data_IF_591118909779
#
_entry.id   IF_591118909779
#
_cell.length_a   1.000
_cell.length_b   1.000
_cell.length_c   1.000
_cell.angle_alpha   90.00
_cell.angle_beta   90.00
_cell.angle_gamma   90.00
#
_symmetry.space_group_name_H-M   'P 1'
#
loop_
_entity.id
_entity.type
_entity.pdbx_description
1 polymer ?
#
# COMPACT_ATOMS: atom_id res chain seq x y z
N UNK A 1 29.12 -13.68 1.39
CA UNK A 1 29.08 -14.47 2.23
C UNK A 1 29.59 -14.71 3.55
N UNK A 2 28.28 -13.51 4.41
CA UNK A 2 27.81 -13.59 5.93
C UNK A 2 26.27 -13.81 6.30
N UNK A 3 26.58 -14.92 6.76
CA UNK A 3 25.36 -15.69 7.49
C UNK A 3 25.08 -14.96 8.98
N UNK A 4 23.57 -14.40 8.68
CA UNK A 4 23.02 -13.88 9.93
C UNK A 4 21.23 -14.60 9.89
N UNK A 5 21.62 -15.59 10.69
CA UNK A 5 20.24 -16.48 10.84
C UNK A 5 19.52 -15.84 11.99
N UNK A 6 19.98 -15.07 12.63
CA UNK A 6 19.25 -14.35 13.65
C UNK A 6 17.87 -12.77 12.78
N UNK A 7 18.12 -12.56 11.86
CA UNK A 7 17.43 -11.53 11.40
C UNK A 7 16.35 -12.26 10.36
N UNK A 8 16.59 -13.26 10.30
CA UNK A 8 15.92 -14.12 9.23
C UNK A 8 14.50 -14.92 10.27
N UNK A 9 14.85 -15.08 11.31
CA UNK A 9 13.90 -16.02 12.28
C UNK A 9 13.04 -14.53 12.96
N UNK A 10 13.18 -13.22 13.41
CA UNK A 10 12.76 -12.62 13.49
C UNK A 10 12.12 -11.74 12.00
N UNK A 11 12.65 -11.55 11.20
CA UNK A 11 11.59 -11.16 10.16
C UNK A 11 10.31 -11.97 9.91
N UNK A 12 10.71 -13.38 9.56
CA UNK A 12 9.44 -14.63 9.22
C UNK A 12 8.64 -14.83 10.95
N UNK A 13 9.20 -14.71 11.75
CA UNK A 13 8.41 -14.27 13.05
C UNK A 13 7.17 -13.25 13.32
N UNK A 14 8.19 -12.14 12.63
CA UNK A 14 7.00 -10.88 12.98
C UNK A 14 6.15 -10.71 11.99
N UNK A 15 6.52 -11.36 10.70
CA UNK A 15 5.69 -11.45 9.25
C UNK A 15 4.68 -12.24 9.93
N UNK A 16 4.45 -13.32 10.29
CA UNK A 16 4.05 -14.15 11.50
C UNK A 16 2.92 -13.77 12.28
N UNK A 17 3.65 -13.17 13.02
CA UNK A 17 3.25 -11.83 14.34
C UNK A 17 2.48 -10.71 13.85
N UNK A 18 3.04 -9.91 12.66
CA UNK A 18 1.79 -8.92 12.11
C UNK A 18 0.55 -10.01 11.56
N UNK A 19 0.56 -11.17 10.82
CA UNK A 19 -0.78 -11.69 10.45
C UNK A 19 -1.20 -12.32 11.49
N UNK A 20 -0.84 -12.64 13.27
CA UNK A 20 -1.87 -12.88 13.90
C UNK A 20 -2.58 -11.50 14.65
N UNK A 21 -1.85 -10.63 15.02
CA UNK A 21 -2.81 -9.24 15.26
C UNK A 21 -3.19 -8.76 14.12
N UNK A 22 -4.43 -9.22 13.62
CA UNK A 22 -5.46 -8.08 12.98
C UNK A 22 -5.38 -7.42 12.73
N UNK A 23 -4.31 -6.62 11.79
CA UNK A 23 -4.15 -5.44 10.71
C UNK A 23 -5.32 -5.15 10.21
N UNK A 24 -6.31 -4.12 10.93
CA UNK A 24 -7.41 -3.49 10.25
C UNK A 24 -7.01 -3.29 8.93
N UNK A 25 -6.97 -4.19 7.99
CA UNK A 25 -7.44 -3.52 6.05
C UNK A 25 -8.61 -2.65 6.65
N UNK A 26 -8.21 -1.43 7.15
CA UNK A 26 -9.60 -0.36 7.41
C UNK A 26 -9.68 0.19 6.00
N UNK A 27 -10.91 -0.34 5.30
CA UNK A 27 -11.42 0.24 4.16
C UNK A 27 -11.22 1.72 4.17
N UNK A 28 -9.83 2.36 3.65
CA UNK A 28 -10.07 3.72 3.14
C UNK A 28 -11.39 4.20 2.09
N UNK A 29 -11.87 5.21 3.15
CA UNK A 29 -13.72 5.26 2.51
C UNK A 29 -13.03 6.28 1.27
N UNK A 30 -13.48 5.87 0.11
CA UNK A 30 -13.91 6.58 -1.13
C UNK A 30 -15.21 7.52 -0.53
N UNK A 31 -14.60 8.98 0.02
CA UNK A 31 -15.93 9.80 -0.07
C UNK A 31 -16.92 9.45 0.13
N UNK A 32 -17.56 9.60 1.61
CA UNK A 32 -18.88 10.02 1.72
C UNK A 32 -19.31 11.28 2.48
N UNK A 33 -19.62 11.99 2.07
CA UNK A 33 -20.27 13.62 2.77
C UNK A 33 -21.30 13.54 3.31
N UNK A 34 -21.11 14.29 4.90
CA UNK A 34 -21.77 14.51 5.91
C UNK A 34 -22.10 15.62 6.56
N UNK A 35 -23.13 16.35 6.59
CA UNK A 35 -23.15 17.87 6.79
C UNK A 35 -23.15 18.42 8.40
N UNK A 36 -22.69 19.52 8.58
CA UNK A 36 -23.12 20.39 9.41
C UNK A 36 -21.72 20.19 10.51
N UNK A 37 -21.59 21.55 11.67
CA UNK A 37 -21.34 23.20 10.92
C UNK A 37 -20.28 23.58 11.56
N UNK A 38 -19.45 24.13 10.83
CA UNK A 38 -18.51 24.90 11.00
C UNK A 38 -17.39 24.93 12.13
N UNK A 39 -16.18 24.37 12.14
CA UNK A 39 -15.14 24.69 12.58
C UNK A 39 -13.51 24.43 12.06
N UNK A 40 -12.62 25.81 11.77
CA UNK A 40 -11.23 26.01 10.64
C UNK A 40 -11.04 24.76 10.11
N UNK A 41 -10.76 25.16 9.13
CA UNK A 41 -10.14 24.40 7.68
C UNK A 41 -8.57 23.82 8.37
N UNK A 42 -8.64 22.50 7.71
CA UNK A 42 -7.55 22.00 7.93
C UNK A 42 -6.58 22.68 6.76
N UNK A 43 -5.20 23.15 7.00
CA UNK A 43 -4.31 23.42 6.27
C UNK A 43 -4.22 22.22 5.34
N UNK A 44 -4.24 22.88 4.18
CA UNK A 44 -3.79 21.79 2.67
C UNK A 44 -2.48 21.63 3.17
N UNK A 45 -2.05 20.29 3.39
CA UNK A 45 -0.89 19.88 3.46
C UNK A 45 -0.76 19.54 1.89
N UNK A 46 0.08 20.23 1.21
CA UNK A 46 0.33 19.37 -0.05
C UNK A 46 -0.01 17.94 -0.61
N UNK A 47 -0.35 17.83 -1.52
CA UNK A 47 -0.45 15.80 -1.81
C UNK A 47 0.95 15.91 -2.24
N UNK A 48 1.58 14.90 -1.39
CA UNK A 48 2.30 14.12 -1.81
C UNK A 48 2.65 13.44 -2.61
N UNK A 49 3.49 14.02 -3.96
CA UNK A 49 3.56 13.42 -5.23
C UNK A 49 3.08 11.69 -5.40
N UNK A 50 2.16 11.28 -6.47
CA UNK A 50 1.87 9.83 -7.03
C UNK A 50 3.36 9.32 -7.38
N UNK A 51 3.39 7.95 -6.83
CA UNK A 51 4.66 7.38 -7.59
C UNK A 51 4.28 6.72 -8.58
N UNK A 52 5.42 7.16 -9.49
CA UNK A 52 5.10 6.71 -10.99
C UNK A 52 4.82 5.54 -11.42
N UNK A 53 5.37 4.32 -10.77
CA UNK A 53 4.96 3.02 -11.20
C UNK A 53 4.33 2.19 -9.57
N UNK A 54 4.07 0.95 -10.31
CA UNK A 54 3.76 0.08 -9.35
C UNK A 54 5.12 -0.30 -8.51
N UNK A 55 5.96 -0.25 -9.18
CA UNK A 55 7.19 -1.09 -8.44
C UNK A 55 7.63 -0.07 -7.67
N UNK A 56 8.04 1.34 -8.49
CA UNK A 56 8.48 2.43 -7.25
C UNK A 56 7.60 2.61 -6.06
N UNK A 57 6.08 2.18 -6.09
CA UNK A 57 5.51 2.68 -5.12
C UNK A 57 5.51 1.48 -3.85
N UNK A 58 6.00 0.03 -4.31
CA UNK A 58 6.14 -0.94 -3.75
C UNK A 58 7.48 -0.86 -2.89
N UNK A 59 9.19 0.38 -3.46
CA UNK A 59 9.96 0.21 -3.21
C UNK A 59 9.96 1.05 -2.17
N UNK A 60 8.70 2.27 -2.46
CA UNK A 60 8.82 3.61 -1.31
C UNK A 60 8.27 2.57 0.08
N UNK A 61 7.26 1.92 0.17
CA UNK A 61 6.17 1.19 0.92
C UNK A 61 7.58 0.28 1.70
N UNK A 62 8.03 -0.64 1.07
CA UNK A 62 9.41 -1.09 1.82
C UNK A 62 10.16 -0.73 2.96
N UNK A 63 10.52 0.92 2.46
CA UNK A 63 11.68 1.65 2.96
C UNK A 63 10.80 2.02 3.99
N UNK A 64 9.66 2.77 4.06
CA UNK A 64 9.17 3.26 4.73
C UNK A 64 8.72 2.12 5.70
N UNK A 65 7.89 1.10 5.56
CA UNK A 65 7.96 0.00 6.42
C UNK A 65 9.09 -0.25 7.37
N UNK A 66 10.43 -0.15 6.71
CA UNK A 66 11.61 -0.86 7.00
C UNK A 66 11.63 0.38 8.58
N UNK A 67 11.69 2.13 7.88
CA UNK A 67 12.21 2.90 9.08
C UNK A 67 10.85 2.80 10.14
N UNK A 68 9.97 2.07 9.77
CA UNK A 68 8.75 2.35 10.86
C UNK A 68 9.11 1.04 12.02
N UNK A 69 9.41 -0.10 11.41
CA UNK A 69 9.93 -1.18 12.18
C UNK A 69 11.46 -0.97 12.96
N UNK A 70 12.61 -0.33 12.21
CA UNK A 70 13.09 0.25 12.78
C UNK A 70 13.33 1.18 14.00
N UNK A 71 12.32 1.46 14.82
CA UNK A 71 11.84 2.43 15.18
C UNK A 71 12.99 3.88 14.97
N UNK A 72 13.32 3.83 14.40
CA UNK A 72 13.95 5.20 13.80
C UNK A 72 13.30 6.47 13.59
N UNK A 73 11.94 6.29 13.61
CA UNK A 73 11.04 7.43 13.13
C UNK A 73 10.41 8.12 14.56
N UNK A 74 10.75 9.49 14.30
CA UNK A 74 10.60 10.04 15.72
C UNK A 74 8.24 10.54 15.62
N UNK A 75 8.18 10.31 17.21
CA UNK A 75 7.00 9.98 17.01
C UNK A 75 6.16 10.84 16.19
N UNK A 76 6.21 12.09 16.18
CA UNK A 76 5.59 13.33 15.53
C UNK A 76 5.31 12.50 13.81
N UNK A 77 6.16 12.11 13.85
CA UNK A 77 6.36 11.51 12.22
C UNK A 77 5.95 10.33 12.00
N UNK A 78 5.42 9.27 12.66
CA UNK A 78 4.77 8.17 13.07
C UNK A 78 3.65 8.36 12.13
N UNK A 79 2.67 9.29 12.60
CA UNK A 79 1.59 9.49 11.69
C UNK A 79 1.35 9.80 10.28
N UNK A 80 2.14 10.34 10.05
CA UNK A 80 2.68 10.77 8.53
C UNK A 80 3.05 9.54 8.05
N UNK A 81 3.36 8.74 8.35
CA UNK A 81 4.45 7.20 7.92
C UNK A 81 3.30 6.42 7.56
N UNK A 82 2.26 6.32 8.50
CA UNK A 82 1.19 5.64 8.23
C UNK A 82 0.17 5.96 7.21
N UNK A 83 0.18 7.42 7.07
CA UNK A 83 -0.58 7.71 6.22
C UNK A 83 -0.41 7.69 4.76
N UNK A 84 1.15 8.22 4.60
CA UNK A 84 1.73 7.75 3.40
C UNK A 84 1.64 6.20 3.01
N UNK A 85 1.99 5.42 4.04
CA UNK A 85 2.15 4.11 3.77
C UNK A 85 0.48 3.44 3.39
N UNK A 86 -0.47 4.04 3.88
CA UNK A 86 -2.06 3.78 3.74
C UNK A 86 -2.38 4.53 2.13
N UNK A 87 -1.56 5.88 1.19
CA UNK A 87 -1.64 5.86 0.33
C UNK A 87 -0.73 4.89 -0.89
N UNK A 88 0.43 4.94 -0.64
CA UNK A 88 1.09 3.42 -1.24
C UNK A 88 0.03 2.51 -1.54
N UNK A 89 -0.48 1.07 -0.55
CA UNK A 89 -1.00 0.41 -0.58
C UNK A 89 -2.30 0.68 -1.29
N UNK A 90 -3.22 1.73 -1.26
CA UNK A 90 -4.17 2.09 -2.22
C UNK A 90 -3.80 2.55 -3.74
N UNK A 91 -2.50 2.77 -3.98
CA UNK A 91 -2.20 3.32 -5.31
C UNK A 91 -1.54 1.50 -5.63
N UNK A 92 -1.01 0.63 -5.29
CA UNK A 92 -0.69 -0.59 -5.69
C UNK A 92 -1.75 -1.54 -6.14
N UNK A 93 -2.88 -1.35 -4.93
CA UNK A 93 -4.18 -2.41 -5.28
C UNK A 93 -5.08 -1.42 -6.25
N UNK A 94 -5.23 -0.69 -6.97
CA UNK A 94 -5.78 0.44 -7.98
C UNK A 94 -5.19 -0.48 -8.96
N UNK A 95 -3.87 -0.41 -9.14
CA UNK A 95 -2.96 -1.05 -10.47
C UNK A 95 -3.30 -2.15 -10.55
N UNK A 96 -3.87 -3.28 -9.83
CA UNK A 96 -3.60 -4.79 -9.57
C UNK A 96 -5.19 -4.67 -10.44
N UNK A 97 -6.18 -4.07 -9.61
CA UNK A 97 -7.83 -4.11 -10.21
C UNK A 97 -7.98 -3.62 -11.29
N UNK A 98 -7.30 -2.38 -12.20
CA UNK A 98 -7.04 -1.94 -13.49
C UNK A 98 -6.12 -3.09 -14.19
N UNK A 99 -5.71 -3.98 -13.90
CA UNK A 99 -5.04 -4.71 -14.68
C UNK A 99 -5.83 -5.97 -14.97
N UNK A 100 -6.51 -6.36 -13.95
CA UNK A 100 -7.67 -7.50 -13.55
C UNK A 100 -8.40 -7.09 -14.46
N UNK A 101 -9.32 -5.81 -14.25
CA UNK A 101 -10.12 -5.59 -15.66
C UNK A 101 -9.96 -5.47 -17.13
N UNK A 102 -8.70 -5.22 -17.29
CA UNK A 102 -7.94 -5.17 -18.62
C UNK A 102 -8.10 -6.68 -18.90
N UNK A 103 -7.49 -7.56 -18.31
CA UNK A 103 -8.08 -9.24 -18.36
C UNK A 103 -9.03 -9.83 -18.62
N UNK A 104 -10.31 -9.07 -17.70
CA UNK A 104 -11.58 -9.29 -18.02
C UNK A 104 -12.43 -9.09 -19.15
N UNK A 105 -12.01 -7.84 -19.44
CA UNK A 105 -12.22 -7.76 -21.32
C UNK A 105 -11.85 -7.93 -21.79
N UNK A 106 -10.15 -8.84 -22.10
CA UNK A 106 -9.76 -9.55 -22.91
C UNK A 106 -10.42 -11.11 -22.84
N UNK A 107 -10.94 -11.38 -21.94
CA UNK A 107 -11.53 -12.66 -21.56
C UNK A 107 -13.13 -12.74 -22.47
N UNK A 108 -13.94 -11.54 -22.13
CA UNK A 108 -15.33 -11.40 -22.79
C UNK A 108 -15.42 -10.40 -24.56
N UNK A 109 -14.69 -10.43 -24.42
CA UNK A 109 -13.94 -10.24 -25.90
C UNK A 109 -13.48 -11.34 -26.82
N UNK A 110 -14.01 -12.24 -26.47
CA UNK A 110 -13.60 -13.71 -27.55
C UNK A 110 -11.63 -13.78 -27.98
N UNK A 111 -11.17 -14.24 -26.66
CA UNK A 111 -9.49 -15.01 -27.34
C UNK A 111 -9.81 -15.80 -28.72
N UNK A 112 -9.70 -15.46 -29.70
CA UNK A 112 -9.46 -16.28 -30.65
C UNK A 112 -8.73 -17.33 -30.52
N UNK A 113 -9.02 -18.80 -30.44
CA UNK A 113 -7.80 -19.68 -30.49
C UNK A 113 -7.03 -19.87 -31.36
N UNK A 114 -5.81 -19.55 -30.84
CA UNK A 114 -4.89 -19.62 -31.85
C UNK A 114 -4.36 -20.49 -32.32
N UNK A 115 -5.29 -20.79 -33.71
CA UNK A 115 -4.93 -22.15 -34.30
C UNK A 115 -3.37 -21.82 -35.22
N UNK A 116 -1.95 -22.09 -34.86
CA UNK A 116 -1.04 -22.83 -35.98
C UNK A 116 -1.11 -23.74 -36.50
N UNK A 117 -1.68 -23.51 -37.80
CA UNK A 117 -1.81 -24.87 -39.10
C UNK A 117 0.34 -25.23 -38.91
#
# INVERSE_FOLDING_TARGET
>A
MFSWPACDACLRDAAAAAMRLKWPVLPVPAGAAASMPKASSPASTPPSPEPASYEAALEELEQLVGRIESGQLPLEQMLAGYQRGAQLLAFCRGRLEAVQDQIKVLENGTLQPWTQD
#
